data_IF_014804429560
#
_entry.id   IF_014804429560
#
_cell.length_a   1.000
_cell.length_b   1.000
_cell.length_c   1.000
_cell.angle_alpha   90.00
_cell.angle_beta   90.00
_cell.angle_gamma   90.00
#
_symmetry.space_group_name_H-M   'P 1'
#
loop_
_entity.id
_entity.type
_entity.pdbx_description
1 polymer ?
#
# COMPACT_ATOMS: atom_id res chain seq x y z
N UNK A 1 -55.16 57.12 -6.26
CA UNK A 1 -54.90 56.49 -6.86
C UNK A 1 -53.69 55.44 -5.48
N UNK A 2 -54.42 54.14 -5.30
CA UNK A 2 -53.20 52.93 -4.56
C UNK A 2 -52.26 52.41 -5.54
N UNK A 3 -51.02 52.57 -5.34
CA UNK A 3 -50.19 51.60 -5.80
C UNK A 3 -49.81 50.64 -5.01
N UNK A 4 -50.16 49.80 -5.92
CA UNK A 4 -49.57 47.82 -5.60
C UNK A 4 -48.36 47.66 -5.99
N UNK A 5 -47.46 47.87 -5.33
CA UNK A 5 -46.52 47.32 -5.37
C UNK A 5 -46.19 45.80 -4.83
N UNK A 6 -46.00 45.03 -6.65
CA UNK A 6 -45.56 43.47 -6.68
C UNK A 6 -44.19 42.98 -6.24
N UNK A 7 -44.23 42.20 -4.85
CA UNK A 7 -42.89 42.05 -4.58
C UNK A 7 -42.38 40.41 -5.49
N UNK A 8 -41.84 40.41 -6.31
CA UNK A 8 -41.31 38.79 -7.14
C UNK A 8 -40.61 38.36 -6.21
N UNK A 9 -40.49 37.17 -5.39
CA UNK A 9 -40.04 36.85 -4.70
C UNK A 9 -39.20 35.25 -5.56
N UNK A 10 -38.03 35.90 -6.05
CA UNK A 10 -36.84 34.94 -6.94
C UNK A 10 -36.40 33.47 -5.36
N UNK A 11 -37.12 32.36 -5.71
CA UNK A 11 -36.84 31.23 -5.62
C UNK A 11 -35.25 31.10 -6.16
N UNK A 12 -34.33 31.33 -5.58
CA UNK A 12 -33.84 30.15 -5.77
C UNK A 12 -33.17 29.15 -5.40
N UNK A 13 -33.51 27.57 -6.26
CA UNK A 13 -33.67 26.59 -6.28
C UNK A 13 -32.03 26.24 -6.71
N UNK A 14 -30.89 26.12 -5.43
CA UNK A 14 -29.92 25.47 -5.32
C UNK A 14 -30.22 24.34 -5.73
N UNK A 15 -29.89 23.83 -6.55
CA UNK A 15 -29.68 21.94 -6.89
C UNK A 15 -28.50 21.58 -6.31
N UNK A 16 -28.37 20.95 -5.45
CA UNK A 16 -27.18 20.67 -4.80
C UNK A 16 -27.10 19.07 -5.49
N UNK A 17 -26.07 19.20 -6.35
CA UNK A 17 -25.99 17.73 -7.15
C UNK A 17 -24.45 17.31 -6.04
N UNK A 18 -25.65 15.89 -5.16
CA UNK A 18 -25.15 15.02 -4.56
C UNK A 18 -24.25 14.49 -5.51
N UNK A 19 -23.25 14.55 -6.09
CA UNK A 19 -22.50 14.04 -6.39
C UNK A 19 -21.80 12.15 -5.55
N UNK A 20 -23.10 10.99 -5.97
CA UNK A 20 -22.68 10.05 -5.28
C UNK A 20 -21.57 9.44 -5.23
N UNK A 21 -20.49 9.34 -4.39
CA UNK A 21 -19.76 8.66 -4.27
C UNK A 21 -19.33 7.53 -4.61
N UNK A 22 -18.26 7.53 -5.92
CA UNK A 22 -18.10 5.79 -5.86
C UNK A 22 -18.25 5.23 -5.04
N UNK A 23 -18.69 3.76 -5.14
CA UNK A 23 -18.13 2.80 -4.67
C UNK A 23 -16.81 2.32 -4.14
N UNK A 24 -16.81 2.51 -3.15
CA UNK A 24 -14.77 1.84 -2.68
C UNK A 24 -14.43 0.74 -3.50
N UNK A 25 -14.67 -0.17 -3.93
CA UNK A 25 -14.29 -1.00 -4.86
C UNK A 25 -14.16 -0.97 -5.89
N UNK A 26 -14.77 0.30 -6.58
CA UNK A 26 -14.78 0.61 -7.88
C UNK A 26 -13.51 1.68 -8.04
N UNK A 27 -13.67 2.14 -6.90
CA UNK A 27 -12.14 3.24 -6.65
C UNK A 27 -11.12 2.33 -6.60
N UNK A 28 -11.30 1.57 -5.70
CA UNK A 28 -9.78 1.03 -5.78
C UNK A 28 -9.23 0.05 -7.10
N UNK A 29 -10.11 -0.11 -7.66
CA UNK A 29 -9.91 -1.14 -9.16
C UNK A 29 -9.71 -0.01 -10.20
N UNK A 30 -10.27 1.45 -9.95
CA UNK A 30 -9.70 2.54 -10.77
C UNK A 30 -8.37 2.85 -11.03
N UNK A 31 -7.84 2.59 -9.39
CA UNK A 31 -6.50 3.18 -9.14
C UNK A 31 -5.46 2.13 -10.07
N UNK A 32 -5.67 0.42 -9.71
CA UNK A 32 -5.46 -0.42 -10.42
C UNK A 32 -5.23 -0.28 -12.12
N UNK A 33 -6.20 0.22 -12.73
CA UNK A 33 -6.43 0.01 -13.81
C UNK A 33 -5.24 1.53 -14.38
N UNK A 34 -5.78 2.50 -13.58
CA UNK A 34 -4.46 3.65 -13.87
C UNK A 34 -3.13 3.25 -13.81
N UNK A 35 -2.91 2.22 -12.90
CA UNK A 35 -1.39 2.44 -13.35
C UNK A 35 -0.75 0.87 -14.04
N UNK A 36 -1.56 -0.12 -14.20
CA UNK A 36 -1.18 -1.26 -14.85
C UNK A 36 -0.40 -0.88 -16.31
N UNK A 37 0.26 -1.68 -16.69
CA UNK A 37 1.12 -1.94 -17.79
C UNK A 37 1.94 -0.49 -17.74
N UNK A 38 1.88 0.29 -17.21
CA UNK A 38 3.56 1.72 -17.40
C UNK A 38 4.47 1.84 -16.97
N UNK A 39 5.29 2.48 -17.14
CA UNK A 39 6.64 2.46 -16.62
C UNK A 39 6.60 3.02 -15.52
N UNK A 40 8.30 2.53 -14.53
CA UNK A 40 7.71 3.20 -13.29
C UNK A 40 7.58 4.64 -13.02
N UNK A 41 8.26 5.74 -14.35
CA UNK A 41 7.85 6.63 -14.27
C UNK A 41 7.02 7.39 -14.41
N UNK A 42 5.91 6.75 -15.39
CA UNK A 42 4.69 6.95 -15.35
C UNK A 42 3.50 7.25 -14.69
N UNK A 43 3.92 5.67 -13.66
CA UNK A 43 3.47 5.17 -12.42
C UNK A 43 3.50 6.50 -11.43
N UNK A 44 4.81 6.34 -11.62
CA UNK A 44 4.99 7.47 -10.50
C UNK A 44 4.02 9.49 -10.93
N UNK A 45 4.26 9.46 -11.85
CA UNK A 45 3.21 10.55 -12.65
C UNK A 45 1.90 10.26 -12.44
N UNK A 46 1.36 8.95 -12.46
CA UNK A 46 0.02 8.93 -12.17
C UNK A 46 -0.30 9.20 -10.79
N UNK A 47 0.50 8.11 -9.66
CA UNK A 47 0.00 8.85 -8.40
C UNK A 47 0.13 10.07 -7.90
N UNK A 48 1.48 10.63 -8.48
CA UNK A 48 1.27 12.29 -8.10
C UNK A 48 -0.17 13.07 -9.13
N UNK A 49 -0.66 12.75 -10.00
CA UNK A 49 -1.38 13.08 -10.63
C UNK A 49 -2.96 12.96 -9.23
N UNK A 50 -3.29 11.68 -8.89
CA UNK A 50 -4.44 11.36 -7.93
C UNK A 50 -3.77 12.29 -6.37
N UNK A 51 -2.79 11.92 -6.38
CA UNK A 51 -2.83 13.31 -4.82
C UNK A 51 -3.02 14.52 -4.95
N UNK A 52 -3.02 15.05 -6.00
CA UNK A 52 -3.22 16.37 -6.67
C UNK A 52 -4.65 16.66 -7.35
N UNK A 53 -5.37 15.34 -7.48
CA UNK A 53 -6.91 15.47 -7.34
C UNK A 53 -7.14 15.66 -5.65
N UNK A 54 -6.76 14.78 -5.03
CA UNK A 54 -6.97 14.82 -3.64
C UNK A 54 -7.07 16.22 -2.54
N UNK A 55 -5.83 16.71 -3.65
CA UNK A 55 -5.33 18.10 -2.62
C UNK A 55 -4.86 17.93 -1.70
N UNK A 56 -4.21 16.50 -1.91
CA UNK A 56 -2.81 16.40 -0.29
C UNK A 56 -1.25 16.96 -0.98
N UNK A 57 -0.84 17.24 -0.18
CA UNK A 57 0.74 17.86 -0.19
C UNK A 57 1.29 16.24 0.17
N UNK A 58 2.93 16.27 -0.97
CA UNK A 58 3.49 15.18 -0.99
C UNK A 58 5.12 15.64 -1.10
N UNK A 59 6.19 14.79 -0.84
CA UNK A 59 7.36 15.20 -1.08
C UNK A 59 8.13 14.20 -1.88
N UNK A 60 8.52 14.34 -2.54
CA UNK A 60 9.74 13.57 -3.55
C UNK A 60 10.76 13.15 -3.37
N UNK A 61 11.55 12.12 -3.09
CA UNK A 61 13.03 11.91 -2.68
C UNK A 61 13.65 11.13 -4.13
N UNK A 62 14.24 12.03 -4.56
CA UNK A 62 15.07 11.12 -5.85
C UNK A 62 16.29 10.66 -5.38
N UNK A 63 16.78 9.46 -6.12
CA UNK A 63 17.74 8.63 -5.92
C UNK A 63 18.50 8.30 -7.03
N UNK A 64 19.90 7.72 -6.85
CA UNK A 64 20.43 7.38 -7.83
C UNK A 64 21.31 6.40 -7.16
N UNK A 65 21.52 5.48 -7.76
CA UNK A 65 22.57 4.52 -7.21
C UNK A 65 22.99 3.37 -8.35
N UNK A 66 24.34 2.59 -8.08
CA UNK A 66 25.36 1.91 -8.96
C UNK A 66 25.13 0.97 -8.67
N UNK A 67 24.52 -0.22 -9.93
CA UNK A 67 24.44 -1.66 -9.15
C UNK A 67 25.54 -2.56 -10.53
N UNK A 68 25.97 -3.75 -9.77
CA UNK A 68 26.26 -4.53 -10.73
C UNK A 68 25.35 -5.45 -11.37
N UNK A 69 24.78 -5.08 -12.54
CA UNK A 69 24.15 -6.50 -12.76
C UNK A 69 24.63 -7.47 -13.96
N UNK A 70 24.60 -8.40 -13.65
CA UNK A 70 25.20 -9.81 -14.51
C UNK A 70 26.75 -9.11 -15.23
N UNK A 71 27.42 -8.61 -14.26
CA UNK A 71 29.22 -7.87 -14.78
C UNK A 71 28.90 -6.72 -15.14
N UNK A 72 27.75 -5.83 -15.59
CA UNK A 72 27.47 -4.97 -16.47
C UNK A 72 27.81 -3.78 -14.63
N UNK A 73 28.01 -2.61 -14.65
CA UNK A 73 27.71 -1.46 -13.98
C UNK A 73 26.56 -0.38 -14.78
N UNK A 74 25.34 -0.98 -13.89
CA UNK A 74 24.11 -0.08 -14.20
C UNK A 74 23.55 1.30 -13.33
N UNK A 75 23.49 2.40 -14.18
CA UNK A 75 23.12 3.30 -13.16
C UNK A 75 21.71 3.34 -12.94
N UNK A 76 20.91 2.85 -11.79
CA UNK A 76 19.73 3.02 -11.32
C UNK A 76 18.92 3.85 -10.55
N UNK A 77 17.88 5.03 -11.33
CA UNK A 77 17.71 5.80 -11.06
C UNK A 77 16.01 5.85 -10.40
N UNK A 78 16.05 6.27 -9.05
CA UNK A 78 14.16 6.12 -9.19
C UNK A 78 13.81 7.24 -8.10
N UNK A 79 12.63 7.48 -7.37
CA UNK A 79 12.19 8.95 -6.96
C UNK A 79 11.19 7.74 -5.99
N UNK A 80 11.08 8.20 -4.80
CA UNK A 80 10.04 7.65 -3.88
C UNK A 80 8.80 9.00 -3.75
N UNK A 81 7.96 8.80 -3.69
CA UNK A 81 6.89 9.59 -3.18
C UNK A 81 6.50 9.42 -1.71
N UNK A 82 6.21 10.70 -0.87
CA UNK A 82 6.13 10.83 0.29
C UNK A 82 4.61 11.24 0.94
N UNK A 83 3.31 11.18 1.69
CA UNK A 83 2.57 11.74 2.19
C UNK A 83 2.57 11.52 3.49
N UNK A 84 2.49 13.02 4.16
CA UNK A 84 2.78 12.86 5.39
C UNK A 84 1.42 13.42 6.30
N UNK A 85 0.78 12.98 7.03
CA UNK A 85 -0.18 12.97 8.07
C UNK A 85 0.19 12.95 9.00
N UNK A 86 -0.81 13.70 10.21
CA UNK A 86 -0.40 13.30 11.35
C UNK A 86 0.97 14.89 12.17
N UNK A 87 1.23 14.91 13.27
CA UNK A 87 2.41 15.09 13.52
C UNK A 87 2.53 14.44 15.01
N UNK A 88 3.63 14.53 15.72
CA UNK A 88 4.08 14.01 17.02
C UNK A 88 5.43 13.43 16.82
N UNK A 89 5.82 12.43 18.25
CA UNK A 89 7.63 12.52 18.02
C UNK A 89 8.25 10.61 17.27
N UNK A 90 7.06 10.03 17.53
CA UNK A 90 7.07 8.53 16.95
C UNK A 90 6.39 8.64 15.63
N UNK A 91 6.57 7.59 14.10
CA UNK A 91 6.43 8.09 13.09
C UNK A 91 6.01 6.71 13.25
N UNK A 92 4.69 5.89 12.18
CA UNK A 92 4.61 4.91 11.49
C UNK A 92 4.82 5.20 9.62
N UNK A 93 5.21 3.94 9.14
CA UNK A 93 5.91 4.17 7.90
C UNK A 93 4.28 3.05 7.15
N UNK A 94 3.93 3.24 6.43
CA UNK A 94 2.57 2.83 5.26
C UNK A 94 3.14 2.81 4.12
N UNK A 95 3.68 2.05 3.34
CA UNK A 95 4.57 1.39 2.18
C UNK A 95 3.60 0.81 1.06
N UNK A 96 4.15 1.09 0.10
CA UNK A 96 3.73 -0.06 -1.24
C UNK A 96 5.11 0.07 -2.18
N UNK A 97 5.39 -0.46 -2.71
CA UNK A 97 6.39 -0.05 -4.11
C UNK A 97 5.24 0.34 -5.17
N UNK A 98 6.14 1.00 -6.28
CA UNK A 98 4.61 1.30 -7.77
C UNK A 98 5.95 1.21 -9.15
N UNK A 99 7.10 0.64 -8.73
CA UNK A 99 7.91 0.15 -9.83
C UNK A 99 6.96 -1.76 -10.34
N UNK A 100 7.45 -1.75 -11.36
CA UNK A 100 6.76 -3.67 -11.81
C UNK A 100 8.41 -4.21 -12.53
N UNK A 101 8.13 -5.45 -12.52
CA UNK A 101 8.96 -6.69 -12.82
C UNK A 101 9.34 -6.09 -14.43
N UNK A 102 9.91 -6.23 -14.78
CA UNK A 102 10.43 -5.90 -16.13
C UNK A 102 9.40 -7.00 -17.22
N UNK A 103 8.85 -6.15 -17.98
CA UNK A 103 7.79 -6.94 -19.06
C UNK A 103 6.49 -7.58 -17.99
N UNK A 104 6.11 -7.31 -17.48
CA UNK A 104 4.97 -7.20 -16.31
C UNK A 104 3.95 -6.45 -16.70
N UNK A 105 2.70 -6.55 -16.26
CA UNK A 105 1.88 -5.05 -16.23
C UNK A 105 1.76 -4.98 -15.09
N UNK A 106 2.00 -5.28 -14.12
CA UNK A 106 2.22 -4.86 -12.73
C UNK A 106 0.99 -4.27 -12.54
N UNK A 107 -0.24 -5.24 -12.44
CA UNK A 107 -1.39 -4.90 -12.27
C UNK A 107 -1.94 -5.27 -10.25
N UNK A 108 -1.09 -6.61 -10.17
CA UNK A 108 -1.21 -7.32 -8.86
C UNK A 108 -0.20 -6.79 -8.11
N UNK A 109 1.12 -7.17 -8.49
CA UNK A 109 1.87 -6.77 -8.00
C UNK A 109 2.71 -5.80 -9.03
N UNK A 110 3.15 -4.12 -7.99
CA UNK A 110 2.06 -4.17 -7.40
C UNK A 110 1.58 -2.72 -7.22
N UNK A 111 0.58 -2.95 -8.26
CA UNK A 111 -0.40 -2.05 -8.61
C UNK A 111 -1.44 -1.76 -7.37
N UNK A 112 -1.89 -2.97 -6.82
CA UNK A 112 -2.84 -3.42 -5.93
C UNK A 112 -2.36 -2.93 -4.44
N UNK A 113 -1.24 -2.65 -4.32
CA UNK A 113 -0.45 -2.09 -3.35
C UNK A 113 -0.81 -0.81 -3.25
N UNK A 114 -0.63 -0.02 -4.23
CA UNK A 114 -0.55 1.14 -4.43
C UNK A 114 -2.04 1.85 -4.30
N UNK A 115 -2.94 0.99 -5.14
CA UNK A 115 -4.33 1.16 -5.13
C UNK A 115 -4.71 1.27 -3.78
N UNK A 116 -4.57 0.57 -2.79
CA UNK A 116 -4.57 0.66 -1.01
C UNK A 116 -3.79 2.25 -1.04
N UNK A 117 -3.02 2.08 -0.66
CA UNK A 117 -2.28 3.37 0.02
C UNK A 117 -3.05 4.26 -0.40
N UNK A 118 -3.24 4.40 -2.08
CA UNK A 118 -4.21 5.74 -2.56
C UNK A 118 -5.43 5.90 -1.71
N UNK A 119 -5.65 5.36 -1.76
CA UNK A 119 -7.45 5.20 -0.71
C UNK A 119 -7.39 5.57 0.24
N UNK A 120 -6.44 4.69 1.04
CA UNK A 120 -6.09 4.89 2.68
C UNK A 120 -6.07 6.60 2.86
N UNK A 121 -4.88 7.25 1.69
CA UNK A 121 -4.74 8.75 2.18
C UNK A 121 -5.72 9.23 1.49
N UNK A 122 -6.78 9.42 0.58
CA UNK A 122 -8.20 9.95 0.41
C UNK A 122 -8.75 10.00 1.48
N UNK A 123 -9.49 8.76 1.94
CA UNK A 123 -9.91 8.99 3.26
C UNK A 123 -9.38 8.98 4.40
N UNK A 124 -8.38 8.98 5.00
CA UNK A 124 -7.94 9.34 6.05
C UNK A 124 -6.74 10.72 6.07
N UNK A 125 -7.06 11.44 5.07
CA UNK A 125 -6.60 12.95 5.15
C UNK A 125 -6.63 13.77 6.32
N UNK A 126 -8.12 13.40 6.53
CA UNK A 126 -8.88 14.49 7.56
C UNK A 126 -8.72 14.58 8.97
N UNK A 127 -8.17 12.59 9.25
CA UNK A 127 -8.41 12.45 10.60
C UNK A 127 -7.41 12.93 11.68
N UNK A 128 -7.64 13.18 12.78
CA UNK A 128 -6.98 13.90 13.54
C UNK A 128 -6.04 12.67 14.22
N UNK A 129 -4.33 12.59 13.93
CA UNK A 129 -3.63 11.21 14.03
C UNK A 129 -2.60 11.88 15.34
N UNK A 130 -2.62 10.75 16.23
CA UNK A 130 -1.90 11.05 17.64
C UNK A 130 -0.12 10.86 17.59
N UNK A 131 0.02 10.15 16.30
CA UNK A 131 1.12 9.85 15.86
C UNK A 131 1.72 10.69 13.95
N UNK A 132 2.37 10.93 13.44
CA UNK A 132 3.08 11.43 11.87
C UNK A 132 3.03 9.80 11.50
N UNK A 133 2.05 9.49 10.43
CA UNK A 133 2.39 8.38 9.29
C UNK A 133 2.83 9.24 8.31
N UNK A 134 4.29 8.66 7.58
CA UNK A 134 4.70 8.19 6.53
C UNK A 134 3.83 7.54 5.65
N UNK A 135 3.12 7.89 3.86
CA UNK A 135 2.63 6.83 3.30
C UNK A 135 3.36 6.87 1.90
N UNK A 136 4.31 6.02 1.71
CA UNK A 136 5.32 5.86 0.68
C UNK A 136 5.17 5.01 -0.61
N UNK A 137 5.34 5.91 -1.00
CA UNK A 137 5.24 4.78 -2.84
C UNK A 137 6.87 4.54 -3.04
N UNK A 138 6.89 3.51 -2.86
CA UNK A 138 8.69 3.18 -2.92
C UNK A 138 8.81 2.89 -4.50
N UNK A 139 10.29 3.46 -5.11
CA UNK A 139 10.83 3.00 -6.71
C UNK A 139 11.54 2.12 -6.63
N UNK A 140 12.07 1.09 -7.54
CA UNK A 140 12.93 0.35 -7.71
C UNK A 140 12.92 -1.09 -6.60
N UNK A 141 11.62 -1.35 -6.47
CA UNK A 141 12.05 -2.44 -5.28
C UNK A 141 12.21 -3.87 -6.23
N UNK A 142 12.16 -3.60 -7.23
CA UNK A 142 12.42 -5.16 -8.17
C UNK A 142 13.52 -5.09 -8.74
N UNK A 143 14.41 -3.54 -8.15
CA UNK A 143 15.76 -3.66 -8.16
C UNK A 143 16.56 -3.81 -7.35
N UNK A 144 15.99 -4.24 -6.23
CA UNK A 144 16.47 -5.15 -4.84
C UNK A 144 16.26 -4.17 -3.87
N UNK A 145 15.13 -3.59 -3.68
CA UNK A 145 14.48 -3.17 -2.49
C UNK A 145 14.72 -1.21 -2.39
N UNK A 146 15.64 -0.94 -3.42
CA UNK A 146 16.70 0.48 -3.50
C UNK A 146 15.70 1.50 -2.93
N UNK A 147 14.46 1.47 -3.52
CA UNK A 147 13.52 2.99 -2.72
C UNK A 147 13.76 2.60 -1.34
N UNK A 148 13.07 2.04 -0.77
CA UNK A 148 12.84 1.51 0.83
C UNK A 148 13.96 1.96 1.47
N UNK A 149 15.11 1.08 0.84
CA UNK A 149 17.04 1.14 1.42
C UNK A 149 17.27 2.74 1.07
N UNK A 150 16.62 3.28 0.24
CA UNK A 150 17.09 4.75 0.49
C UNK A 150 16.51 5.33 1.46
N UNK A 151 14.63 5.37 1.43
CA UNK A 151 14.63 5.98 2.57
C UNK A 151 14.75 5.51 3.77
N UNK A 152 15.10 4.80 4.33
CA UNK A 152 15.73 4.46 5.60
C UNK A 152 17.21 4.97 5.50
N UNK A 153 17.85 5.08 4.85
CA UNK A 153 18.63 5.88 4.80
C UNK A 153 18.85 7.65 5.15
N UNK A 154 17.87 7.80 4.22
CA UNK A 154 17.70 9.52 4.72
C UNK A 154 16.57 9.96 5.84
N UNK A 155 15.95 8.81 5.96
CA UNK A 155 14.83 9.59 6.52
C UNK A 155 14.38 8.86 7.97
N UNK A 156 14.99 7.41 7.94
CA UNK A 156 14.42 6.93 9.26
C UNK A 156 15.70 7.54 10.40
N UNK A 157 14.89 7.84 11.83
CA UNK A 157 15.82 8.27 12.93
C UNK A 157 14.80 7.25 13.82
N UNK A 158 16.27 5.80 14.29
CA UNK A 158 15.51 5.10 15.12
C UNK A 158 14.54 5.17 16.20
N UNK A 159 14.84 6.30 17.10
CA UNK A 159 13.97 7.17 17.55
C UNK A 159 12.46 7.68 17.42
N UNK A 160 12.76 8.14 16.36
CA UNK A 160 11.09 8.68 16.09
C UNK A 160 10.04 7.76 15.15
N UNK A 161 10.84 6.23 14.52
CA UNK A 161 10.15 5.82 13.71
C UNK A 161 9.58 4.62 14.83
N UNK A 162 8.58 3.66 14.78
CA UNK A 162 8.16 2.57 15.83
C UNK A 162 7.96 1.38 14.90
N UNK A 163 7.34 1.51 13.46
CA UNK A 163 6.69 0.33 12.77
C UNK A 163 6.49 0.74 11.20
N UNK A 164 7.14 -0.28 10.56
CA UNK A 164 6.75 -0.41 8.95
C UNK A 164 5.08 -1.33 8.75
N UNK A 165 4.32 -1.08 8.06
CA UNK A 165 2.94 -1.35 7.40
C UNK A 165 3.14 -1.51 5.68
N UNK A 166 3.82 -3.05 5.31
CA UNK A 166 4.12 -3.35 4.06
C UNK A 166 2.83 -3.47 3.44
N UNK A 167 2.77 -3.46 2.35
CA UNK A 167 0.89 -3.72 1.61
C UNK A 167 2.21 -4.36 0.01
N UNK A 168 1.30 -5.33 0.18
CA UNK A 168 2.27 -5.82 -1.39
C UNK A 168 1.33 -6.99 -1.62
N UNK A 169 1.06 -7.07 -3.16
CA UNK A 169 0.02 -8.52 -3.84
C UNK A 169 -1.22 -8.58 -2.98
N UNK A 170 -2.42 -7.48 -3.34
CA UNK A 170 -3.31 -7.00 -2.36
C UNK A 170 -4.28 -7.29 -3.07
N UNK A 171 -4.49 -7.89 -4.83
CA UNK A 171 -5.57 -7.55 -5.81
C UNK A 171 -5.97 -9.45 -5.50
N UNK A 172 -5.48 -10.21 -5.02
CA UNK A 172 -5.95 -11.46 -5.41
C UNK A 172 -6.55 -12.41 -4.21
N UNK A 173 -7.57 -13.04 -4.06
CA UNK A 173 -8.37 -14.26 -2.97
C UNK A 173 -8.99 -13.56 -2.21
N UNK A 174 -9.21 -14.27 -1.09
CA UNK A 174 -10.01 -14.15 0.82
C UNK A 174 -9.23 -14.50 1.54
N UNK A 175 -7.96 -14.24 1.91
CA UNK A 175 -7.16 -14.46 2.54
C UNK A 175 -6.24 -13.60 3.41
N UNK A 176 -6.67 -12.64 4.14
CA UNK A 176 -5.30 -11.72 4.80
C UNK A 176 -3.93 -12.31 5.08
N UNK A 177 -3.34 -12.78 4.50
CA UNK A 177 -1.68 -13.18 4.51
C UNK A 177 -0.76 -12.43 5.70
N UNK A 178 -0.02 -12.45 6.50
CA UNK A 178 0.46 -11.36 7.28
C UNK A 178 1.88 -12.26 7.70
N UNK A 179 3.22 -11.44 7.61
CA UNK A 179 4.07 -11.67 8.07
C UNK A 179 5.42 -10.66 8.12
N UNK A 180 6.69 -11.25 8.10
CA UNK A 180 7.15 -12.08 8.92
C UNK A 180 6.69 -11.69 10.89
N UNK A 181 5.72 -12.70 11.53
CA UNK A 181 5.68 -12.27 13.05
C UNK A 181 6.81 -12.95 13.77
N UNK A 182 6.95 -12.88 14.74
CA UNK A 182 7.60 -13.46 16.09
C UNK A 182 9.37 -12.44 15.68
N UNK A 183 9.84 -11.80 14.97
CA UNK A 183 10.68 -10.32 15.13
C UNK A 183 10.64 -9.54 16.17
N UNK A 184 11.18 -8.47 15.33
CA UNK A 184 10.92 -7.22 16.54
C UNK A 184 9.56 -6.50 16.68
N UNK A 185 8.32 -7.45 16.40
CA UNK A 185 6.89 -6.86 16.40
C UNK A 185 6.22 -7.00 17.26
N UNK A 186 6.13 -7.42 18.70
CA UNK A 186 5.59 -8.38 19.72
C UNK A 186 4.59 -6.84 19.96
N UNK A 187 5.23 -5.69 20.18
CA UNK A 187 3.99 -4.75 20.54
C UNK A 187 2.87 -3.83 19.63
N UNK A 188 3.94 -4.51 18.21
CA UNK A 188 2.79 -3.62 17.18
C UNK A 188 1.82 -5.19 16.84
N UNK A 189 2.29 -6.75 16.83
CA UNK A 189 1.38 -7.65 16.50
C UNK A 189 -0.10 -7.71 17.23
N UNK A 190 -0.31 -7.55 18.13
CA UNK A 190 -1.37 -7.40 18.95
C UNK A 190 -2.52 -6.39 18.30
N UNK A 191 -2.27 -5.52 17.56
CA UNK A 191 -3.05 -4.69 16.83
C UNK A 191 -3.57 -5.20 15.35
N UNK A 192 -2.73 -5.77 15.55
CA UNK A 192 -2.98 -6.88 14.09
C UNK A 192 -3.74 -7.87 14.20
N UNK A 193 -3.63 -8.70 15.38
CA UNK A 193 -5.00 -9.34 15.81
C UNK A 193 -6.62 -8.65 16.10
N UNK A 194 -6.54 -7.46 16.88
CA UNK A 194 -7.45 -6.91 17.17
C UNK A 194 -8.22 -6.39 15.78
N UNK A 195 -7.08 -6.08 14.79
CA UNK A 195 -7.95 -6.12 13.47
C UNK A 195 -8.41 -7.34 12.95
N UNK A 196 -7.69 -8.23 12.58
CA UNK A 196 -8.35 -9.23 12.24
C UNK A 196 -9.67 -9.36 12.65
N UNK A 197 -9.48 -10.04 14.74
CA UNK A 197 -11.25 -9.92 14.99
C UNK A 197 -12.43 -8.81 14.28
N UNK A 198 -12.09 -7.46 14.24
CA UNK A 198 -12.94 -6.46 14.43
C UNK A 198 -13.31 -6.68 13.05
N UNK A 199 -12.44 -7.03 12.02
CA UNK A 199 -12.58 -7.08 10.63
C UNK A 199 -13.44 -8.72 10.30
N UNK A 200 -12.93 -9.35 10.93
CA UNK A 200 -13.32 -11.07 10.55
C UNK A 200 -13.60 -11.24 9.69
N UNK A 201 -11.96 -11.24 8.60
CA UNK A 201 -11.67 -11.57 7.42
C UNK A 201 -10.85 -13.07 7.98
N UNK A 202 -10.60 -13.92 6.91
CA UNK A 202 -10.08 -15.03 7.36
C UNK A 202 -8.27 -14.46 7.14
N UNK A 203 -7.71 -15.15 8.29
CA UNK A 203 -6.49 -14.71 8.34
C UNK A 203 -5.08 -15.91 8.42
N UNK A 204 -4.31 -15.83 8.19
CA UNK A 204 -2.89 -16.47 8.18
C UNK A 204 -1.55 -15.77 8.36
N UNK A 205 -1.08 -15.89 9.82
CA UNK A 205 0.34 -15.38 9.95
C UNK A 205 1.14 -16.42 9.86
N UNK A 206 2.29 -15.88 9.52
CA UNK A 206 3.64 -16.42 9.56
C UNK A 206 4.82 -15.71 9.94
N UNK A 207 6.04 -16.79 10.12
CA UNK A 207 7.16 -16.13 10.69
C UNK A 207 7.64 -16.30 9.49
N UNK A 208 7.57 -16.65 8.10
CA UNK A 208 8.18 -16.18 7.07
C UNK A 208 7.27 -15.10 5.88
N UNK A 209 7.87 -14.56 5.15
CA UNK A 209 6.87 -13.82 4.65
C UNK A 209 8.48 -13.62 3.15
N UNK A 210 7.21 -13.23 1.95
CA UNK A 210 8.39 -13.02 0.62
C UNK A 210 8.81 -12.04 0.82
N UNK A 211 9.99 -11.96 0.86
CA UNK A 211 11.00 -10.07 0.93
C UNK A 211 9.94 -9.23 0.24
N UNK A 212 9.76 -8.24 0.12
CA UNK A 212 9.84 -6.67 -0.05
C UNK A 212 10.34 -5.86 0.74
N UNK A 213 10.14 -4.76 0.29
CA UNK A 213 10.19 -3.33 0.84
C UNK A 213 10.54 -3.50 2.53
N UNK A 214 9.15 -4.23 3.01
CA UNK A 214 9.66 -4.08 4.82
C UNK A 214 10.92 -4.65 5.53
N UNK A 215 11.63 -5.51 4.66
CA UNK A 215 13.11 -5.97 4.76
C UNK A 215 14.11 -5.31 4.93
N UNK A 216 13.81 -3.97 4.39
CA UNK A 216 15.01 -3.10 4.28
C UNK A 216 14.46 -2.26 5.59
N UNK A 217 13.10 -2.27 6.33
CA UNK A 217 13.19 -1.53 7.96
C UNK A 217 13.44 -2.79 8.83
N UNK A 218 13.41 -3.81 8.60
CA UNK A 218 14.16 -4.83 9.66
C UNK A 218 15.72 -4.83 10.00
N UNK A 219 16.43 -4.88 8.64
CA UNK A 219 17.44 -4.85 8.83
C UNK A 219 18.35 -3.52 9.75
N UNK A 220 17.09 -2.27 10.50
CA UNK A 220 17.25 -1.18 10.82
C UNK A 220 17.15 -1.91 13.05
N UNK A 221 16.10 -2.98 12.80
CA UNK A 221 15.43 -3.41 14.09
C UNK A 221 14.38 -2.79 13.83
N UNK A 222 13.52 -1.92 13.43
CA UNK A 222 12.43 -1.66 13.36
C UNK A 222 11.28 -2.83 13.21
N UNK A 223 10.13 -2.48 14.13
CA UNK A 223 9.22 -3.07 13.90
C UNK A 223 8.64 -3.00 12.39
N UNK A 224 8.25 -4.37 11.82
CA UNK A 224 7.82 -4.47 10.73
C UNK A 224 6.72 -5.33 10.32
N UNK A 225 6.19 -5.17 9.21
CA UNK A 225 4.73 -6.22 9.09
C UNK A 225 4.75 -6.13 7.34
N UNK A 226 4.49 -7.53 6.80
CA UNK A 226 3.91 -7.28 5.69
C UNK A 226 2.36 -7.79 5.24
N UNK A 227 1.77 -7.13 4.73
CA UNK A 227 0.42 -7.85 3.85
C UNK A 227 -0.04 -7.88 3.15
N UNK A 228 -0.43 -8.93 2.41
CA UNK A 228 -0.99 -9.68 1.38
C UNK A 228 -2.25 -10.17 1.53
N UNK A 229 -3.06 -10.04 0.29
CA UNK A 229 -4.35 -10.55 -0.19
C UNK A 229 -4.01 -11.96 -0.97
N UNK A 230 -4.12 -12.97 -0.66
CA UNK A 230 -3.67 -14.58 -1.71
C UNK A 230 -5.46 -15.47 -1.28
N UNK A 231 -5.04 -16.26 -2.43
CA UNK A 231 -6.13 -17.11 -2.36
C UNK A 231 -5.68 -18.47 -0.99
N UNK A 232 -7.46 -18.78 -0.64
CA UNK A 232 -7.34 -19.50 0.53
C UNK A 232 -6.29 -20.87 0.25
N UNK A 233 -5.54 -21.15 0.89
CA UNK A 233 -4.15 -21.91 1.38
C UNK A 233 -3.38 -21.81 0.58
N UNK A 234 -3.00 -20.44 -0.12
CA UNK A 234 -1.89 -19.95 -0.99
C UNK A 234 -1.01 -19.39 0.57
N UNK A 235 -1.10 -19.27 1.49
CA UNK A 235 -0.62 -18.16 2.54
C UNK A 235 0.36 -19.08 3.11
N UNK A 236 -0.46 -21.17 3.45
CA UNK A 236 0.61 -22.29 4.04
C UNK A 236 1.49 -22.39 2.85
N UNK A 237 1.38 -22.00 1.67
CA UNK A 237 2.06 -22.75 0.65
C UNK A 237 3.23 -21.56 0.65
N UNK A 238 3.00 -20.38 0.22
CA UNK A 238 3.66 -18.88 0.25
C UNK A 238 5.08 -18.95 1.64
N UNK A 239 4.38 -19.14 2.88
CA UNK A 239 5.08 -20.20 4.13
C UNK A 239 6.43 -20.87 4.34
N UNK A 240 5.59 -22.27 3.11
CA UNK A 240 6.48 -23.48 2.80
C UNK A 240 7.57 -22.82 2.31
N UNK A 241 7.07 -22.17 0.74
CA UNK A 241 8.33 -21.70 -0.16
C UNK A 241 9.33 -20.51 0.49
N UNK A 242 9.11 -19.77 1.12
CA UNK A 242 9.78 -19.28 1.31
C UNK A 242 10.82 -19.97 3.11
N UNK A 243 10.45 -20.90 3.60
CA UNK A 243 11.12 -21.54 4.26
C UNK A 243 12.35 -22.53 3.59
N UNK A 244 11.51 -23.00 2.77
CA UNK A 244 12.44 -23.72 1.60
C UNK A 244 13.48 -23.18 0.88
N UNK A 245 13.92 -21.87 1.12
CA UNK A 245 14.64 -21.55 0.20
C UNK A 245 13.95 -20.84 -0.98
N UNK A 246 13.21 -20.76 -1.49
CA UNK A 246 12.11 -20.32 -2.42
C UNK A 246 12.10 -21.39 -3.59
N UNK A 247 12.11 -22.68 -2.69
CA UNK A 247 12.40 -23.72 -3.66
C UNK A 247 10.33 -24.48 -3.83
N UNK A 248 9.90 -24.76 -4.68
CA UNK A 248 8.17 -25.57 -4.68
C UNK A 248 8.64 -26.21 -5.99
N UNK A 249 8.17 -28.01 -5.74
CA UNK A 249 7.68 -28.32 -6.71
C UNK A 249 6.09 -27.86 -7.37
N UNK A 250 6.20 -28.36 -8.98
CA UNK A 250 4.89 -27.95 -9.48
C UNK A 250 3.71 -27.95 -8.78
N UNK A 251 3.42 -29.35 -7.85
CA UNK A 251 2.42 -29.07 -7.05
C UNK A 251 1.87 -28.49 -6.02
N UNK A 252 3.22 -27.56 -5.59
CA UNK A 252 3.45 -27.22 -4.27
C UNK A 252 3.41 -25.70 -4.48
N UNK A 253 3.53 -25.10 -5.30
CA UNK A 253 3.71 -23.97 -5.52
C UNK A 253 2.72 -22.87 -5.87
N UNK A 254 2.89 -22.15 -4.86
CA UNK A 254 1.71 -20.41 -4.70
C UNK A 254 0.90 -20.34 -5.68
N UNK A 255 -0.18 -20.33 -6.23
CA UNK A 255 -0.86 -19.67 -7.24
C UNK A 255 -0.40 -18.17 -7.74
N UNK A 256 -0.54 -17.44 -6.24
CA UNK A 256 0.22 -16.07 -6.96
C UNK A 256 1.86 -15.87 -7.83
N UNK A 257 2.37 -17.08 -7.40
CA UNK A 257 3.40 -17.16 -8.10
C UNK A 257 3.66 -17.30 -9.47
N UNK A 258 2.63 -18.01 -9.89
CA UNK A 258 2.48 -18.50 -11.13
C UNK A 258 1.78 -17.44 -12.30
N UNK A 259 1.79 -15.83 -11.96
CA UNK A 259 1.38 -14.93 -12.33
C UNK A 259 1.80 -13.64 -11.88
N UNK A 260 2.56 -13.77 -11.10
CA UNK A 260 3.31 -12.74 -10.63
C UNK A 260 4.77 -12.31 -11.62
N UNK A 261 5.29 -11.18 -11.42
CA UNK A 261 6.35 -11.30 -12.20
C UNK A 261 6.52 -11.88 -13.94
N UNK A 262 4.85 -12.30 -14.43
CA UNK A 262 4.64 -12.20 -15.70
C UNK A 262 4.16 -11.77 -16.84
N UNK A 263 3.75 -11.58 -17.85
CA UNK A 263 2.43 -10.88 -19.23
C UNK A 263 1.42 -11.14 -18.51
N UNK A 264 0.78 -11.91 -17.66
CA UNK A 264 -0.43 -12.40 -17.22
C UNK A 264 -0.74 -11.52 -15.81
N UNK A 265 -0.20 -10.74 -15.13
CA UNK A 265 -0.36 -10.04 -13.91
C UNK A 265 -1.42 -8.21 -14.58
N UNK A 266 -2.57 -8.68 -14.89
CA UNK A 266 -3.58 -8.11 -15.11
C UNK A 266 -4.33 -7.34 -14.47
N UNK A 267 -5.12 -6.49 -14.61
CA UNK A 267 -6.08 -5.89 -13.92
C UNK A 267 -7.47 -7.01 -13.95
N UNK A 268 -7.57 -7.68 -14.95
CA UNK A 268 -8.63 -8.64 -14.99
C UNK A 268 -8.51 -9.98 -14.08
N UNK A 269 -7.24 -9.87 -13.39
CA UNK A 269 -7.21 -10.97 -12.42
C UNK A 269 -6.95 -10.40 -10.71
N UNK A 270 -7.57 -9.35 -11.08
CA UNK A 270 -7.73 -8.08 -9.31
C UNK A 270 -8.80 -8.13 -9.01
N UNK A 271 -9.15 -8.79 -7.88
CA UNK A 271 -10.71 -8.61 -7.16
C UNK A 271 -10.97 -7.58 -6.72
N UNK A 272 -11.85 -6.90 -6.92
CA UNK A 272 -12.23 -5.51 -6.31
C UNK A 272 -12.51 -5.47 -5.11
N UNK A 273 -13.26 -7.08 -4.21
CA UNK A 273 -13.23 -7.39 -3.40
C UNK A 273 -11.76 -7.59 -2.09
N UNK A 274 -11.23 -8.43 -3.31
CA UNK A 274 -9.67 -8.39 -2.32
C UNK A 274 -8.79 -6.81 -2.26
N UNK A 275 -9.41 -5.86 -2.61
CA UNK A 275 -8.42 -4.81 -2.49
C UNK A 275 -9.18 -4.07 -1.27
N UNK A 276 -10.77 -3.92 -1.25
CA UNK A 276 -11.38 -3.67 -0.21
C UNK A 276 -11.16 -4.59 0.99
N UNK A 277 -10.83 -5.49 0.93
CA UNK A 277 -10.29 -6.59 2.13
C UNK A 277 -8.76 -5.99 2.76
N UNK A 278 -7.80 -5.59 2.06
CA UNK A 278 -6.49 -5.17 2.20
C UNK A 278 -7.29 -3.71 2.85
N UNK A 279 -7.53 -3.25 2.22
CA UNK A 279 -8.14 -1.38 2.37
C UNK A 279 -8.79 -1.54 3.95
N UNK A 280 -9.73 -2.61 3.85
CA UNK A 280 -11.00 -2.11 5.69
C UNK A 280 -9.90 -2.59 6.61
N UNK A 281 -9.00 -4.08 6.12
CA UNK A 281 -8.45 -4.24 7.33
C UNK A 281 -6.91 -3.56 7.43
N UNK A 282 -6.22 -2.89 6.79
CA UNK A 282 -5.15 -1.92 6.81
C UNK A 282 -5.95 -0.35 7.66
N UNK A 283 -6.77 -0.21 7.39
CA UNK A 283 -7.23 1.18 7.23
C UNK A 283 -7.49 0.75 9.38
N UNK A 284 -8.42 -0.46 9.80
CA UNK A 284 -9.13 -0.66 10.96
C UNK A 284 -7.24 -1.01 11.75
N UNK A 285 -6.52 -1.65 11.16
CA UNK A 285 -5.43 -1.35 12.06
C UNK A 285 -5.04 0.10 12.53
N UNK A 286 -4.70 0.46 11.22
CA UNK A 286 -3.84 2.19 11.63
C UNK A 286 -5.23 2.91 12.36
N UNK A 287 -6.11 2.43 12.81
CA UNK A 287 -7.29 3.47 13.90
C UNK A 287 -7.11 2.96 15.24
N UNK A 288 -6.99 1.61 14.93
CA UNK A 288 -6.32 1.08 16.53
C UNK A 288 -5.23 1.24 17.00
N UNK A 289 -4.01 1.74 16.18
CA UNK A 289 -2.93 2.09 16.62
C UNK A 289 -2.97 3.96 16.88
N UNK A 290 -4.00 4.50 16.49
CA UNK A 290 -3.85 5.41 16.88
C UNK A 290 -4.95 6.06 17.98
N UNK A 291 -5.63 4.75 18.50
CA UNK A 291 -6.70 4.86 19.80
C UNK A 291 -5.93 4.53 20.84
N UNK A 292 -4.48 3.80 20.80
CA UNK A 292 -3.60 3.37 21.64
C UNK A 292 -2.63 4.45 22.00
N UNK A 293 -1.95 5.61 21.68
CA UNK A 293 -1.50 6.74 21.94
C UNK A 293 -1.96 8.00 22.57
N UNK A 294 -3.17 7.62 23.43
CA UNK A 294 -3.69 8.25 24.13
C UNK A 294 -3.09 8.06 25.44
#
# INVERSE_FOLDING_TARGET
>A
MKRFWILLSISLFVCMFVQAQMPLEDELYAYVLGIEGRTHLERGAFIKEQLHKMNVGYVTAPFKNISLVKRDTVIIVGENIIVRLGSGTKRLVVGAHYDAFKDSPGANDNGSGVAVVLALIQHLQNIEWNYPIDFCFFDQEEMNLMGSTYYINQFIIPKKHFAMINLDIEGTGEEVFIGPVGRNNQSFIRYVYEAAQKTGYPFFESAEFPASDHESFANFNLQDIAISIVPKGDSERLSKYVRNDYKADSINMPKVLGVMHTADDRSNLVSPASLKMSYEFTKTLLMLLNGSQK
#
